data_IF_098621531257
#
_entry.id   IF_098621531257
#
_cell.length_a   1.000
_cell.length_b   1.000
_cell.length_c   1.000
_cell.angle_alpha   90.00
_cell.angle_beta   90.00
_cell.angle_gamma   90.00
#
_symmetry.space_group_name_H-M   'P 1'
#
loop_
_entity.id
_entity.type
_entity.pdbx_description
1 polymer ?
#
# COMPACT_ATOMS: atom_id res chain seq x y z
N UNK A 1 -25.76 -16.81 -14.34
CA UNK A 1 -25.76 -15.85 -15.69
C UNK A 1 -24.14 -15.32 -14.98
N UNK A 2 -23.14 -15.28 -16.32
CA UNK A 2 -21.73 -15.68 -15.85
C UNK A 2 -21.23 -14.40 -14.17
N UNK A 3 -19.70 -14.48 -14.17
CA UNK A 3 -18.49 -13.71 -13.65
C UNK A 3 -17.75 -14.89 -13.51
N UNK A 4 -17.16 -15.68 -14.83
CA UNK A 4 -15.98 -16.44 -14.82
C UNK A 4 -15.12 -14.99 -14.38
N UNK A 5 -14.42 -13.84 -13.72
CA UNK A 5 -13.33 -13.58 -13.36
C UNK A 5 -12.20 -14.12 -12.69
N UNK A 6 -11.20 -14.45 -13.64
CA UNK A 6 -10.24 -14.88 -13.20
C UNK A 6 -9.20 -14.33 -11.63
N UNK A 7 -9.72 -15.26 -10.75
CA UNK A 7 -9.31 -14.63 -9.25
C UNK A 7 -7.95 -15.19 -8.90
N UNK A 8 -6.97 -13.88 -9.83
CA UNK A 8 -5.35 -14.41 -9.21
C UNK A 8 -5.89 -13.30 -7.65
N UNK A 9 -5.54 -14.32 -7.11
CA UNK A 9 -5.32 -14.18 -5.22
C UNK A 9 -4.69 -12.69 -5.03
N UNK A 10 -4.81 -11.86 -3.99
CA UNK A 10 -3.94 -11.14 -3.63
C UNK A 10 -3.04 -11.48 -2.90
N UNK A 11 -1.70 -11.16 -2.99
CA UNK A 11 -0.35 -11.67 -3.11
C UNK A 11 0.26 -10.66 -2.60
N UNK A 12 1.49 -10.67 -1.08
CA UNK A 12 2.55 -9.71 -0.35
C UNK A 12 3.09 -9.16 -1.61
N UNK A 13 3.12 -8.20 -1.84
CA UNK A 13 3.57 -6.88 -2.83
C UNK A 13 5.23 -7.77 -2.45
N UNK A 14 5.93 -7.38 -1.17
CA UNK A 14 7.42 -7.82 -0.75
C UNK A 14 7.89 -9.47 -1.92
N UNK A 15 6.94 -10.21 -2.20
CA UNK A 15 6.88 -11.35 -2.58
C UNK A 15 6.96 -11.16 -4.53
N UNK A 16 6.20 -10.52 -4.65
CA UNK A 16 6.15 -10.65 -6.11
C UNK A 16 6.96 -9.17 -7.25
N UNK A 17 7.25 -8.19 -6.03
CA UNK A 17 7.57 -6.98 -6.42
C UNK A 17 8.45 -5.99 -5.46
N UNK A 18 9.42 -6.61 -4.94
CA UNK A 18 10.59 -6.50 -3.73
C UNK A 18 10.65 -4.77 -4.29
N UNK A 19 11.30 -4.36 -5.28
CA UNK A 19 11.93 -3.04 -5.55
C UNK A 19 10.60 -2.05 -5.00
N UNK A 20 9.81 -2.18 -5.96
CA UNK A 20 8.06 -1.30 -5.36
C UNK A 20 8.16 -1.39 -3.47
N UNK A 21 8.14 -3.12 -3.23
CA UNK A 21 7.88 -2.59 -2.04
C UNK A 21 9.10 -2.04 -1.23
N UNK A 22 10.67 -2.02 -1.17
CA UNK A 22 11.54 -1.72 -0.90
C UNK A 22 10.97 0.04 -0.63
N UNK A 23 10.76 0.47 -1.85
CA UNK A 23 10.86 1.82 -2.04
C UNK A 23 9.39 2.78 -1.17
N UNK A 24 8.47 2.07 -1.19
CA UNK A 24 7.26 2.04 -0.43
C UNK A 24 7.47 1.90 1.10
N UNK A 25 8.41 1.27 1.42
CA UNK A 25 8.70 0.97 3.07
C UNK A 25 10.13 1.82 3.06
N UNK A 26 10.65 2.69 2.48
CA UNK A 26 11.76 3.42 2.71
C UNK A 26 11.19 4.77 2.46
N UNK A 27 10.30 5.25 1.99
CA UNK A 27 9.29 6.30 2.45
C UNK A 27 8.75 6.44 3.56
N UNK A 28 7.89 5.29 3.76
CA UNK A 28 7.25 5.41 5.41
C UNK A 28 8.03 5.21 6.06
N UNK A 29 9.05 4.61 6.26
CA UNK A 29 10.15 4.97 7.27
C UNK A 29 10.49 6.36 7.85
N UNK A 30 10.72 7.54 6.74
CA UNK A 30 10.73 8.83 7.13
C UNK A 30 10.21 9.16 8.32
N UNK A 31 8.62 8.98 8.43
CA UNK A 31 7.54 8.94 9.02
C UNK A 31 7.57 8.04 10.49
N UNK A 32 8.73 7.09 10.82
CA UNK A 32 8.37 6.46 11.65
C UNK A 32 7.45 4.99 11.36
N UNK A 33 7.01 5.10 10.32
CA UNK A 33 6.18 3.63 10.40
C UNK A 33 6.77 2.50 9.22
N UNK A 34 6.62 1.53 10.56
CA UNK A 34 7.44 0.26 10.22
C UNK A 34 6.28 -0.74 8.86
N UNK A 35 6.76 -1.90 8.71
CA UNK A 35 6.43 -2.98 7.95
C UNK A 35 5.18 -3.40 9.03
N UNK A 36 4.72 -3.66 9.98
CA UNK A 36 4.04 -3.93 10.76
C UNK A 36 3.05 -3.32 11.17
N UNK A 37 2.68 -1.96 10.58
CA UNK A 37 2.08 -0.94 10.73
C UNK A 37 1.26 -1.09 9.39
N UNK A 38 1.40 -1.41 8.37
CA UNK A 38 0.85 -1.81 6.83
C UNK A 38 1.03 -3.47 6.26
N UNK A 39 -0.29 -3.38 5.95
CA UNK A 39 -0.10 -4.62 4.74
C UNK A 39 -0.52 -3.75 3.31
N UNK A 40 0.29 -4.35 2.58
CA UNK A 40 0.76 -3.97 0.92
C UNK A 40 0.93 -5.52 0.41
N UNK A 41 -0.15 -5.64 -0.72
CA UNK A 41 -0.72 -6.87 -1.53
C UNK A 41 -0.79 -6.43 -2.90
N UNK A 42 -0.41 -7.09 -3.53
CA UNK A 42 -0.84 -6.56 -5.21
C UNK A 42 -1.46 -7.74 -5.69
N UNK A 43 -2.70 -7.39 -6.71
CA UNK A 43 -3.32 -8.75 -7.72
C UNK A 43 -2.98 -7.90 -8.96
N UNK A 44 -2.42 -8.92 -9.91
CA UNK A 44 -2.21 -9.05 -11.50
C UNK A 44 -4.27 -8.73 -11.88
N UNK A 45 -4.24 -7.76 -12.31
CA UNK A 45 -5.31 -7.47 -13.17
C UNK A 45 -5.08 -7.18 -14.87
N UNK A 46 -5.21 -8.02 -15.58
CA UNK A 46 -4.50 -8.34 -16.77
C UNK A 46 -3.01 -8.02 -17.11
N UNK A 47 -3.30 -6.83 -17.97
CA UNK A 47 -1.33 -6.47 -17.98
C UNK A 47 -0.89 -5.52 -16.71
N UNK A 48 -2.09 -5.11 -15.64
CA UNK A 48 -1.28 -4.04 -14.76
C UNK A 48 -1.62 -4.92 -13.40
N UNK A 49 -1.52 -3.84 -12.54
CA UNK A 49 -1.23 -4.47 -11.19
C UNK A 49 -1.88 -3.58 -10.06
N UNK A 50 -3.17 -4.14 -9.82
CA UNK A 50 -3.62 -3.27 -8.68
C UNK A 50 -2.53 -3.39 -7.05
N UNK A 51 -2.33 -2.78 -6.36
CA UNK A 51 -1.28 -2.31 -5.73
C UNK A 51 -2.21 -1.69 -4.84
N UNK A 52 -2.49 -2.21 -3.56
CA UNK A 52 -3.02 -2.31 -2.16
C UNK A 52 -2.85 -2.37 -0.68
N UNK A 53 -2.88 -0.94 -0.16
CA UNK A 53 -1.79 -0.92 1.29
C UNK A 53 -3.40 -0.27 1.82
N UNK A 54 -3.24 -1.27 3.27
CA UNK A 54 -4.15 -0.97 4.50
C UNK A 54 -3.27 -0.61 5.58
N UNK A 55 -3.74 0.27 6.08
CA UNK A 55 -2.98 0.93 7.56
C UNK A 55 -4.33 1.26 8.62
N UNK A 56 -3.41 1.96 9.58
CA UNK A 56 -4.71 2.48 10.65
C UNK A 56 -4.87 1.20 11.77
N UNK A 57 -5.58 1.34 12.83
CA UNK A 57 -6.62 0.28 13.54
C UNK A 57 -6.84 -0.53 12.69
N UNK A 58 -6.74 -1.76 13.13
CA UNK A 58 -6.92 -2.98 12.77
C UNK A 58 -6.88 -3.25 11.13
N UNK A 59 -6.32 -2.38 10.44
CA UNK A 59 -6.44 -2.30 9.21
C UNK A 59 -7.15 -1.86 8.32
N UNK A 60 -8.18 -0.92 9.04
CA UNK A 60 -9.42 -0.26 8.81
C UNK A 60 -9.57 1.04 7.45
N UNK A 61 -8.30 1.46 7.32
CA UNK A 61 -8.16 2.43 5.43
C UNK A 61 -7.36 1.48 5.02
N UNK A 62 -7.75 1.94 3.63
CA UNK A 62 -7.66 1.16 2.79
C UNK A 62 -7.37 2.14 1.31
N UNK A 63 -6.50 1.33 0.86
CA UNK A 63 -5.67 2.47 -0.39
C UNK A 63 -5.47 1.66 -1.40
N UNK A 64 -5.92 2.10 -2.49
CA UNK A 64 -5.66 1.00 -3.99
C UNK A 64 -5.12 2.15 -5.02
N UNK A 65 -4.40 1.27 -5.79
CA UNK A 65 -3.75 2.27 -7.31
C UNK A 65 -3.52 1.07 -8.34
N UNK A 66 -3.61 1.44 -9.25
CA UNK A 66 -3.29 0.26 -10.35
C UNK A 66 -2.06 0.81 -11.19
N UNK A 67 -1.17 -0.11 -11.46
CA UNK A 67 0.42 0.52 -12.10
C UNK A 67 0.54 -0.71 -13.06
N UNK A 68 1.42 -0.39 -13.96
CA UNK A 68 1.68 -1.37 -15.26
C UNK A 68 2.78 -2.40 -14.40
N UNK A 69 3.25 -3.16 -14.56
CA UNK A 69 4.49 -4.00 -13.91
C UNK A 69 5.94 -3.32 -14.14
N UNK A 70 6.31 -2.98 -15.36
CA UNK A 70 7.33 -2.23 -15.45
C UNK A 70 7.56 -0.82 -13.78
N UNK A 71 6.55 0.09 -13.89
CA UNK A 71 6.38 1.01 -12.75
C UNK A 71 6.83 -0.02 -11.32
N UNK A 72 6.53 -1.47 -11.54
CA UNK A 72 6.75 -2.24 -9.96
C UNK A 72 7.87 -2.09 -10.22
N UNK A 73 8.67 -2.79 -11.09
CA UNK A 73 10.37 -3.30 -11.47
C UNK A 73 10.91 -1.95 -11.04
N UNK A 74 10.59 -0.70 -11.75
CA UNK A 74 11.65 0.31 -11.71
C UNK A 74 10.45 2.06 -11.28
N UNK A 75 10.25 2.05 -9.99
CA UNK A 75 9.14 3.14 -9.75
C UNK A 75 9.60 4.02 -10.07
N UNK A 76 8.58 4.97 -10.64
CA UNK A 76 8.30 6.10 -11.07
C UNK A 76 7.51 6.90 -10.55
N UNK A 77 7.91 8.06 -10.84
CA UNK A 77 7.33 9.47 -10.27
C UNK A 77 5.99 8.86 -9.98
N UNK A 78 4.90 8.34 -10.60
CA UNK A 78 3.48 7.90 -10.33
C UNK A 78 3.66 6.94 -9.02
N UNK A 79 4.66 5.93 -8.90
CA UNK A 79 4.28 5.28 -7.41
C UNK A 79 5.50 5.76 -6.55
N UNK A 80 5.85 6.74 -6.71
CA UNK A 80 6.03 8.18 -5.65
C UNK A 80 5.26 9.10 -5.14
N UNK A 81 4.58 9.36 -6.07
CA UNK A 81 3.12 10.43 -5.68
C UNK A 81 2.14 9.41 -4.94
N UNK A 82 2.06 8.10 -5.15
CA UNK A 82 1.70 7.23 -4.49
C UNK A 82 2.18 6.57 -3.32
N UNK A 83 3.39 6.78 -3.23
CA UNK A 83 3.83 6.30 -1.63
C UNK A 83 3.83 7.49 -0.92
N UNK A 84 3.86 8.98 -1.51
CA UNK A 84 3.41 9.82 -0.33
C UNK A 84 2.57 10.06 0.01
N UNK A 85 1.53 9.93 -0.73
CA UNK A 85 0.16 10.10 -0.40
C UNK A 85 -0.34 8.63 0.53
N UNK A 86 -0.04 7.71 1.21
CA UNK A 86 0.09 6.75 1.64
C UNK A 86 0.85 7.32 3.11
N UNK A 87 2.34 7.85 2.90
CA UNK A 87 3.20 8.27 3.79
C UNK A 87 2.20 9.43 4.65
N UNK A 88 1.50 10.50 4.29
CA UNK A 88 0.37 11.43 4.25
C UNK A 88 -0.52 10.96 5.49
N UNK A 89 -1.33 9.88 4.93
CA UNK A 89 -2.15 9.50 5.27
C UNK A 89 -1.97 8.40 6.66
N UNK A 90 -1.27 7.63 6.32
CA UNK A 90 -0.69 7.09 8.02
C UNK A 90 -0.36 7.96 8.72
N UNK A 91 0.45 9.03 8.55
CA UNK A 91 0.87 9.96 9.80
C UNK A 91 -0.21 10.90 10.15
N UNK A 92 -0.89 11.23 9.24
CA UNK A 92 -2.23 11.88 9.69
C UNK A 92 -3.30 10.90 10.71
N UNK A 93 -3.50 9.22 10.03
CA UNK A 93 -4.15 9.00 10.97
C UNK A 93 -4.01 8.17 12.19
N UNK A 94 -1.99 7.85 12.31
CA UNK A 94 -1.23 7.54 13.30
C UNK A 94 -1.91 8.48 14.71
N UNK A 95 -1.34 9.87 14.22
CA UNK A 95 -1.68 11.43 14.71
C UNK A 95 -3.12 11.17 15.90
N UNK A 96 -4.19 10.75 14.48
CA UNK A 96 -5.31 11.09 15.14
C UNK A 96 -5.92 10.05 16.46
N UNK A 97 -5.09 8.64 15.57
CA UNK A 97 -5.30 7.13 16.62
C UNK A 97 -4.69 7.82 17.95
N UNK A 98 -3.99 8.54 18.31
CA UNK A 98 -3.19 8.99 19.45
C UNK A 98 -3.52 9.92 20.37
N UNK A 99 -4.51 11.02 19.27
CA UNK A 99 -5.35 12.17 20.29
C UNK A 99 -6.74 10.93 20.84
N UNK A 100 -7.13 9.93 20.12
CA UNK A 100 -8.51 9.09 20.87
C UNK A 100 -7.96 8.87 21.35
N UNK A 101 -7.43 8.29 21.89
CA UNK A 101 -6.48 7.48 23.60
C UNK A 101 -6.36 8.52 24.53
N UNK A 102 -5.90 9.64 24.24
CA UNK A 102 -5.69 10.68 25.30
C UNK A 102 -7.11 11.60 25.79
N UNK A 103 -8.57 11.16 25.33
CA UNK A 103 -9.60 11.44 26.04
C UNK A 103 -10.74 10.40 26.36
N UNK A 104 -10.33 10.25 27.27
CA UNK A 104 -11.40 8.96 27.96
C UNK A 104 -13.01 9.91 27.41
#
# INVERSE_FOLDING_TARGET
>A
MKTTASQKSKKLLRTIYPDAYGYLMDKLKENNIHSFDVQITGKKVGSSVEVNVRFGETFSQELTRTFSEDVLHNPDDSFEDFSEEIKNKCQERLIADYFKMLRP
#
